data_IF_854509641263
#
_entry.id   IF_854509641263
#
_cell.length_a   1.000
_cell.length_b   1.000
_cell.length_c   1.000
_cell.angle_alpha   90.00
_cell.angle_beta   90.00
_cell.angle_gamma   90.00
#
_symmetry.space_group_name_H-M   'P 1'
#
loop_
_entity.id
_entity.type
_entity.pdbx_description
1 polymer ?
#
# COMPACT_ATOMS: atom_id res chain seq x y z
N UNK A 1 47.22 -71.62 13.38
CA UNK A 1 46.75 -71.18 14.73
C UNK A 1 46.35 -70.36 14.99
N UNK A 2 45.32 -69.97 15.17
CA UNK A 2 44.53 -70.28 16.46
C UNK A 2 44.45 -69.71 17.68
N UNK A 3 43.78 -68.47 18.42
CA UNK A 3 42.94 -68.12 19.12
C UNK A 3 42.23 -67.26 19.21
N UNK A 4 40.92 -67.92 19.19
CA UNK A 4 39.74 -66.75 19.92
C UNK A 4 39.71 -66.47 21.17
N UNK A 5 39.42 -65.29 20.85
CA UNK A 5 38.63 -64.46 22.74
C UNK A 5 37.75 -63.86 22.25
N UNK A 6 36.40 -64.50 23.04
CA UNK A 6 35.35 -63.88 23.07
C UNK A 6 35.17 -63.01 24.10
N UNK A 7 34.86 -61.84 24.08
CA UNK A 7 34.21 -61.12 25.04
C UNK A 7 32.80 -60.41 25.29
N UNK A 8 32.05 -60.96 26.38
CA UNK A 8 30.91 -60.84 26.84
C UNK A 8 30.19 -59.35 26.39
N UNK A 9 29.17 -58.85 25.67
CA UNK A 9 28.39 -57.71 26.00
C UNK A 9 27.84 -57.93 27.22
N UNK A 10 27.78 -56.54 27.95
CA UNK A 10 27.22 -56.67 29.09
C UNK A 10 25.72 -55.98 28.17
N UNK A 11 24.45 -56.21 28.53
CA UNK A 11 23.14 -55.50 28.32
C UNK A 11 22.84 -54.57 29.54
N UNK A 12 23.03 -53.18 29.06
CA UNK A 12 22.11 -52.41 30.10
C UNK A 12 20.99 -52.16 29.33
N UNK A 13 19.70 -52.11 29.98
CA UNK A 13 18.34 -52.06 29.95
C UNK A 13 18.61 -50.16 30.61
N UNK A 14 18.18 -49.44 29.56
CA UNK A 14 17.94 -48.03 29.94
C UNK A 14 16.53 -47.84 29.73
N UNK A 15 15.59 -47.57 30.69
CA UNK A 15 14.43 -47.46 30.66
C UNK A 15 13.75 -46.24 30.08
N UNK A 16 13.60 -45.76 28.75
CA UNK A 16 13.07 -44.98 28.12
C UNK A 16 11.58 -44.20 29.18
N UNK A 17 11.92 -43.01 30.13
CA UNK A 17 10.46 -42.81 30.55
C UNK A 17 10.51 -41.53 29.54
N UNK A 18 9.34 -42.13 28.79
CA UNK A 18 8.62 -41.19 27.66
C UNK A 18 8.17 -39.81 28.46
N UNK A 19 8.79 -39.04 28.55
CA UNK A 19 7.58 -37.83 28.64
C UNK A 19 7.18 -37.30 27.40
N UNK A 20 5.57 -37.27 27.51
CA UNK A 20 4.39 -36.97 26.50
C UNK A 20 4.70 -35.33 26.76
N UNK A 21 4.95 -34.36 26.45
CA UNK A 21 4.89 -33.20 26.36
C UNK A 21 3.84 -32.69 25.35
N UNK A 22 2.61 -32.80 26.05
CA UNK A 22 1.44 -32.27 25.56
C UNK A 22 1.67 -30.67 24.97
N UNK A 23 1.61 -30.71 23.90
CA UNK A 23 2.02 -29.30 23.21
C UNK A 23 0.39 -28.77 22.93
N UNK A 24 -0.36 -27.99 24.11
CA UNK A 24 -1.33 -27.65 24.02
C UNK A 24 -1.64 -26.74 23.14
N UNK A 25 -2.55 -26.89 22.00
CA UNK A 25 -2.33 -25.38 20.92
C UNK A 25 -3.14 -24.30 21.65
N UNK A 26 -2.43 -23.31 21.93
CA UNK A 26 -2.71 -21.85 22.21
C UNK A 26 -3.63 -20.96 20.98
N UNK A 27 -5.13 -21.55 21.97
CA UNK A 27 -5.63 -20.88 20.59
C UNK A 27 -5.38 -19.49 20.55
N UNK A 28 -5.20 -19.04 19.65
CA UNK A 28 -4.80 -17.63 19.72
C UNK A 28 -6.05 -17.17 19.15
N UNK A 29 -5.65 -15.97 20.06
CA UNK A 29 -7.10 -15.24 20.52
C UNK A 29 -6.95 -14.42 18.70
N UNK A 30 -8.01 -14.59 18.17
CA UNK A 30 -8.91 -14.25 17.07
C UNK A 30 -9.20 -12.82 17.52
N UNK A 31 -8.52 -11.39 17.33
CA UNK A 31 -8.29 -10.29 16.85
C UNK A 31 -9.52 -9.68 15.96
N UNK A 32 -11.16 -10.33 16.26
CA UNK A 32 -12.26 -10.17 14.72
C UNK A 32 -11.74 -8.44 14.87
N UNK A 33 -11.20 -7.75 13.81
CA UNK A 33 -11.45 -6.46 13.86
C UNK A 33 -12.87 -6.09 13.02
N UNK A 34 -13.57 -7.00 13.98
CA UNK A 34 -15.23 -6.44 13.20
C UNK A 34 -15.34 -5.08 13.63
N UNK A 35 -15.53 -4.27 13.31
CA UNK A 35 -16.14 -3.19 13.61
C UNK A 35 -17.28 -3.33 14.69
N UNK A 36 -17.12 -2.82 16.02
CA UNK A 36 -17.87 -2.86 17.09
C UNK A 36 -19.01 -2.19 16.65
N UNK A 37 -20.41 -2.42 17.45
CA UNK A 37 -21.22 -1.17 17.06
C UNK A 37 -20.75 -0.24 18.31
N UNK A 38 -19.88 0.91 17.76
CA UNK A 38 -19.43 2.01 18.54
C UNK A 38 -18.06 2.61 18.22
N UNK A 39 -17.87 2.25 17.21
CA UNK A 39 -16.23 2.90 16.53
C UNK A 39 -15.28 2.33 17.11
N UNK A 40 -14.15 2.31 16.09
CA UNK A 40 -12.62 2.24 16.03
C UNK A 40 -12.11 3.82 16.85
N UNK A 41 -11.59 3.41 19.26
CA UNK A 41 -11.39 5.08 18.67
C UNK A 41 -9.51 4.78 18.89
N UNK A 42 -8.60 5.71 18.16
CA UNK A 42 -7.57 5.93 18.19
C UNK A 42 -6.81 5.99 19.74
N UNK A 43 -5.18 5.52 19.58
CA UNK A 43 -4.77 5.99 20.68
C UNK A 43 -4.93 7.68 21.17
N UNK A 44 -4.93 8.29 20.33
CA UNK A 44 -5.35 9.60 20.90
C UNK A 44 -6.47 10.53 20.32
N UNK A 45 -7.60 9.43 20.71
CA UNK A 45 -8.88 9.81 20.86
C UNK A 45 -9.95 10.14 19.85
N UNK A 46 -9.25 10.04 18.54
CA UNK A 46 -9.89 9.76 17.34
C UNK A 46 -11.21 8.85 17.12
N UNK A 47 -12.15 8.97 16.49
CA UNK A 47 -13.36 7.71 16.58
C UNK A 47 -13.38 7.68 15.05
N UNK A 48 -13.42 6.19 14.75
CA UNK A 48 -13.65 5.98 13.24
C UNK A 48 -15.10 5.23 13.28
N UNK A 49 -14.97 4.61 11.91
CA UNK A 49 -16.11 3.86 11.63
C UNK A 49 -15.18 1.98 11.66
N UNK A 50 -14.20 3.01 10.66
CA UNK A 50 -13.43 1.47 10.57
C UNK A 50 -11.67 2.26 10.33
N UNK A 51 -10.78 1.77 11.15
CA UNK A 51 -9.61 1.81 11.42
C UNK A 51 -8.52 0.56 10.98
N UNK A 52 -7.87 0.58 10.16
CA UNK A 52 -6.86 -0.06 10.24
C UNK A 52 -5.07 0.16 10.10
N UNK A 53 -4.52 -0.11 11.13
CA UNK A 53 -3.26 0.39 11.24
C UNK A 53 -2.25 0.34 9.94
N UNK A 54 -1.88 0.88 9.26
CA UNK A 54 -1.30 0.63 8.31
C UNK A 54 0.26 0.79 8.37
N UNK A 55 1.48 0.43 7.82
CA UNK A 55 2.46 0.63 8.23
C UNK A 55 3.11 1.88 7.93
N UNK A 56 3.87 2.25 8.18
CA UNK A 56 4.26 3.60 8.32
C UNK A 56 5.85 4.02 7.51
N UNK A 57 5.72 4.79 6.07
CA UNK A 57 7.09 4.44 5.74
C UNK A 57 7.39 6.17 5.47
N UNK A 58 8.85 6.32 5.23
CA UNK A 58 9.41 7.83 5.47
C UNK A 58 10.36 7.86 4.01
N UNK A 59 9.59 8.55 3.36
CA UNK A 59 9.83 9.42 1.71
C UNK A 59 9.81 8.05 1.28
N UNK A 60 9.77 8.33 -0.46
CA UNK A 60 10.01 7.22 -1.58
C UNK A 60 11.13 6.39 -1.90
N UNK A 61 11.13 5.23 -2.33
CA UNK A 61 12.23 4.91 -3.55
C UNK A 61 12.47 5.82 -4.19
N UNK A 62 11.98 6.41 -5.07
CA UNK A 62 12.45 7.35 -5.77
C UNK A 62 11.84 8.33 -6.10
N UNK A 63 11.82 9.34 -6.97
CA UNK A 63 11.43 10.48 -6.87
C UNK A 63 9.59 9.93 -7.55
N UNK A 64 9.67 9.37 -8.28
CA UNK A 64 8.55 9.01 -9.16
C UNK A 64 7.25 7.75 -8.83
N UNK A 65 8.02 7.14 -7.67
CA UNK A 65 7.37 5.84 -7.49
C UNK A 65 6.37 6.01 -6.15
N UNK A 66 5.53 6.71 -5.93
CA UNK A 66 4.73 6.58 -5.15
C UNK A 66 3.15 5.42 -5.11
N UNK A 67 3.51 4.73 -6.24
CA UNK A 67 2.36 4.01 -6.53
C UNK A 67 3.52 2.51 -5.57
N UNK A 68 4.54 2.40 -5.84
CA UNK A 68 5.06 1.61 -5.30
C UNK A 68 5.43 1.66 -3.95
N UNK A 69 5.85 2.88 -3.47
CA UNK A 69 5.67 3.00 -1.92
C UNK A 69 4.37 2.92 -1.40
N UNK A 70 2.88 3.04 -1.61
CA UNK A 70 1.77 3.06 -1.50
C UNK A 70 1.42 1.14 -1.44
N UNK A 71 1.55 0.62 -2.06
CA UNK A 71 1.85 -0.59 -2.36
C UNK A 71 2.70 -1.25 -1.37
N UNK A 72 4.10 -1.05 -1.31
CA UNK A 72 5.23 -1.24 -0.01
C UNK A 72 3.89 -1.27 1.96
N UNK A 73 3.29 0.14 1.60
CA UNK A 73 2.25 0.03 2.91
C UNK A 73 1.57 -0.55 3.38
N UNK A 74 0.69 -1.52 1.83
CA UNK A 74 -0.14 -2.16 1.97
C UNK A 74 0.61 -3.52 2.15
N UNK A 75 1.17 -4.16 1.30
CA UNK A 75 2.20 -5.41 1.75
C UNK A 75 2.87 -5.22 3.09
N UNK A 76 3.57 -4.44 3.79
CA UNK A 76 4.41 -4.42 4.79
C UNK A 76 3.32 -4.12 5.93
N UNK A 77 1.95 -3.65 6.37
CA UNK A 77 0.63 -4.02 6.76
C UNK A 77 0.56 -5.25 6.76
N UNK A 78 0.45 -6.10 5.82
CA UNK A 78 -0.34 -7.30 5.98
C UNK A 78 0.89 -8.70 6.07
N UNK A 79 2.53 -7.84 6.28
CA UNK A 79 3.35 -8.94 6.73
C UNK A 79 4.81 -9.10 5.24
N UNK A 80 4.13 -8.27 4.66
CA UNK A 80 5.85 -8.80 3.31
C UNK A 80 6.31 -7.57 3.20
N UNK A 81 7.83 -7.40 3.29
CA UNK A 81 8.60 -6.49 3.38
C UNK A 81 9.20 -6.69 1.62
N UNK A 82 8.62 -6.20 1.21
CA UNK A 82 9.17 -6.04 -0.60
C UNK A 82 9.97 -5.00 -1.13
N UNK A 83 11.54 -5.46 -1.32
CA UNK A 83 11.83 -3.98 -2.32
C UNK A 83 11.28 -3.32 -3.40
N UNK A 84 11.80 -2.42 -4.04
CA UNK A 84 11.18 -1.90 -4.98
C UNK A 84 11.16 -2.92 -6.47
N UNK A 85 12.54 -3.23 -6.34
CA UNK A 85 12.80 -3.95 -7.94
C UNK A 85 12.22 -5.44 -7.51
N UNK A 86 11.74 -5.84 -6.56
CA UNK A 86 10.78 -6.84 -6.81
C UNK A 86 9.33 -6.77 -6.92
N UNK A 87 8.85 -5.73 -6.76
CA UNK A 87 7.65 -4.94 -6.87
C UNK A 87 7.48 -4.72 -8.35
N UNK A 88 8.49 -4.24 -8.56
CA UNK A 88 8.92 -3.57 -10.26
C UNK A 88 8.68 -5.10 -11.62
N UNK A 89 9.54 -5.73 -11.25
CA UNK A 89 9.28 -6.61 -11.69
C UNK A 89 7.86 -7.35 -11.45
N UNK A 90 7.09 -8.02 -10.54
CA UNK A 90 5.20 -7.95 -10.68
C UNK A 90 4.83 -7.16 -11.55
N UNK A 91 4.86 -6.00 -11.34
CA UNK A 91 4.07 -5.10 -11.96
C UNK A 91 4.52 -5.26 -13.11
N UNK A 92 5.52 -4.96 -13.89
CA UNK A 92 5.93 -4.78 -15.10
C UNK A 92 6.33 -3.26 -15.02
N UNK A 93 7.71 -3.20 -16.26
CA UNK A 93 8.17 -1.87 -16.62
C UNK A 93 8.06 -1.56 -17.89
N UNK A 94 6.67 -0.19 -18.50
CA UNK A 94 7.16 -0.53 -19.55
C UNK A 94 8.03 0.73 -19.76
N UNK A 95 8.96 0.85 -20.91
CA UNK A 95 9.56 2.52 -21.51
C UNK A 95 9.84 2.44 -22.71
N UNK A 96 8.54 1.58 -23.42
CA UNK A 96 8.49 1.74 -25.17
C UNK A 96 8.39 2.96 -25.61
N UNK A 97 7.44 4.04 -24.43
CA UNK A 97 7.02 4.94 -24.78
C UNK A 97 6.85 5.60 -23.79
N UNK A 98 8.30 6.43 -23.46
CA UNK A 98 8.37 7.95 -22.58
C UNK A 98 7.41 8.61 -22.29
N UNK A 99 6.46 8.96 -21.14
CA UNK A 99 5.59 9.77 -21.41
C UNK A 99 5.80 11.11 -22.02
N UNK A 100 5.11 11.53 -22.59
CA UNK A 100 4.73 13.07 -22.65
C UNK A 100 3.55 13.51 -22.93
N UNK A 101 3.38 14.97 -22.68
CA UNK A 101 2.38 15.44 -22.97
C UNK A 101 2.46 16.75 -24.52
N UNK A 102 1.20 16.82 -24.80
CA UNK A 102 0.78 17.72 -26.21
C UNK A 102 -0.60 18.49 -25.32
N UNK A 103 0.09 19.91 -25.86
CA UNK A 103 -1.64 20.54 -26.17
C UNK A 103 -2.09 21.07 -26.83
N UNK A 104 -3.63 20.69 -26.52
CA UNK A 104 -4.92 20.82 -27.48
C UNK A 104 -5.49 21.86 -27.52
N UNK A 105 -6.20 22.12 -28.46
CA UNK A 105 -7.74 23.17 -28.34
C UNK A 105 -8.92 22.89 -27.22
N UNK A 106 -8.25 21.53 -26.61
CA UNK A 106 -9.39 21.26 -25.74
C UNK A 106 -8.48 21.21 -23.73
N UNK A 107 -7.26 21.15 -24.33
CA UNK A 107 -6.25 21.03 -23.10
C UNK A 107 -5.14 19.87 -23.13
N UNK A 108 -4.92 19.53 -22.18
CA UNK A 108 -3.65 18.88 -22.18
C UNK A 108 -3.30 17.34 -22.62
N UNK A 109 -3.05 16.28 -23.18
CA UNK A 109 -3.65 15.16 -23.55
C UNK A 109 -2.12 14.39 -23.16
N UNK A 110 -1.87 13.62 -22.45
CA UNK A 110 -0.63 12.87 -22.11
C UNK A 110 -0.75 11.49 -22.95
N UNK A 111 0.95 10.88 -23.54
CA UNK A 111 0.88 10.06 -24.42
C UNK A 111 1.87 9.32 -23.43
N UNK A 112 1.50 7.86 -23.79
CA UNK A 112 2.40 7.05 -22.94
C UNK A 112 2.21 5.43 -23.01
N UNK A 113 2.60 4.38 -22.70
CA UNK A 113 2.66 3.45 -22.70
C UNK A 113 1.09 2.59 -22.01
N UNK A 114 0.69 1.79 -22.08
CA UNK A 114 -0.05 0.96 -21.33
C UNK A 114 -0.75 1.02 -19.83
N UNK A 115 -0.68 1.84 -19.36
CA UNK A 115 -0.23 2.38 -17.21
C UNK A 115 -1.73 1.38 -17.03
N UNK A 116 -2.63 0.70 -17.72
CA UNK A 116 -3.59 -0.31 -16.89
C UNK A 116 -2.31 -1.90 -17.04
N UNK A 117 -1.56 -2.45 -17.04
CA UNK A 117 -0.99 -3.22 -17.84
C UNK A 117 0.64 -3.24 -16.67
N UNK A 118 1.21 -2.18 -17.16
CA UNK A 118 2.64 -2.26 -16.38
C UNK A 118 2.73 -0.18 -15.93
N UNK A 119 3.47 -0.17 -15.18
CA UNK A 119 3.99 1.18 -15.08
C UNK A 119 5.03 1.48 -15.99
N UNK A 120 4.60 2.88 -16.54
CA UNK A 120 5.22 3.54 -17.66
C UNK A 120 5.83 4.43 -17.48
N UNK A 121 6.97 4.86 -18.14
CA UNK A 121 8.04 5.68 -17.98
C UNK A 121 9.50 5.73 -16.77
N UNK A 122 9.58 6.56 -16.59
CA UNK A 122 11.38 7.10 -16.26
C UNK A 122 10.87 7.48 -14.76
N UNK A 123 10.64 6.11 -13.71
CA UNK A 123 10.18 7.03 -12.17
C UNK A 123 11.28 7.72 -11.13
N UNK A 124 12.75 7.87 -11.78
CA UNK A 124 13.31 8.69 -11.74
C UNK A 124 13.37 10.32 -11.90
N UNK A 125 12.94 10.25 -12.98
CA UNK A 125 13.10 11.91 -13.75
C UNK A 125 12.11 12.49 -14.52
N UNK A 126 11.04 10.98 -15.05
CA UNK A 126 10.07 11.70 -15.68
C UNK A 126 8.79 11.95 -14.82
N UNK A 127 7.99 13.41 -14.23
CA UNK A 127 6.63 13.47 -13.75
C UNK A 127 5.86 12.91 -14.47
N UNK A 128 5.28 12.37 -15.34
CA UNK A 128 4.52 11.54 -15.71
C UNK A 128 4.44 9.94 -16.02
N UNK A 129 5.79 9.58 -15.56
CA UNK A 129 5.50 8.20 -14.93
C UNK A 129 4.86 7.48 -14.09
N UNK A 130 4.23 6.62 -14.58
CA UNK A 130 2.42 5.94 -13.64
C UNK A 130 1.84 4.91 -13.45
N UNK A 131 1.28 4.40 -12.97
CA UNK A 131 0.28 3.45 -13.23
C UNK A 131 -1.24 3.41 -13.01
N UNK A 132 -1.91 2.51 -13.31
CA UNK A 132 -3.15 2.85 -12.51
C UNK A 132 -3.59 1.49 -11.71
N UNK A 133 -3.99 1.78 -10.65
CA UNK A 133 -4.27 0.39 -9.67
C UNK A 133 -4.21 -0.98 -10.47
N UNK A 134 -5.22 -1.06 -11.28
CA UNK A 134 -5.76 -2.22 -12.20
C UNK A 134 -3.81 -3.37 -12.50
N UNK A 135 -2.87 -2.12 -12.58
CA UNK A 135 -1.46 -2.76 -12.57
C UNK A 135 -0.67 -3.56 -11.53
N UNK A 136 -1.60 -2.63 -10.44
CA UNK A 136 -0.55 -3.81 -9.14
C UNK A 136 -1.48 -4.92 -8.87
N UNK A 137 -3.07 -4.73 -8.85
CA UNK A 137 -3.67 -6.54 -8.62
C UNK A 137 -2.89 -7.62 -8.39
N UNK A 138 -1.99 -7.90 -9.55
CA UNK A 138 -0.68 -8.79 -9.76
C UNK A 138 -0.15 -8.92 -8.96
N UNK A 139 0.49 -7.76 -8.33
CA UNK A 139 1.16 -7.56 -6.88
C UNK A 139 1.14 -8.30 -6.04
N UNK A 140 -0.16 -7.87 -5.87
CA UNK A 140 -1.35 -7.93 -4.14
C UNK A 140 -1.44 -9.72 -4.31
N UNK A 141 -1.78 -10.22 -5.38
CA UNK A 141 -1.84 -11.62 -5.68
C UNK A 141 -0.99 -12.59 -5.04
N UNK A 142 -0.26 -11.89 -6.32
CA UNK A 142 1.60 -12.52 -6.06
C UNK A 142 1.67 -13.15 -4.31
N UNK A 143 1.32 -11.95 -3.69
CA UNK A 143 1.82 -12.43 -2.01
C UNK A 143 0.88 -13.18 -1.51
N UNK A 144 -0.56 -14.02 -2.21
CA UNK A 144 -1.38 -13.92 -2.02
C UNK A 144 -2.65 -13.58 -1.45
N UNK A 145 -2.37 -11.78 -1.27
CA UNK A 145 -3.69 -10.98 -0.79
C UNK A 145 -4.96 -11.29 -1.71
N UNK A 146 -6.00 -10.72 -1.37
CA UNK A 146 -7.08 -10.93 -2.19
C UNK A 146 -7.29 -9.34 -2.34
N UNK A 147 -7.34 -9.01 -3.38
CA UNK A 147 -7.38 -7.70 -4.18
C UNK A 147 -8.41 -7.46 -5.31
N UNK A 148 -9.53 -6.44 -5.50
CA UNK A 148 -10.23 -6.14 -6.10
C UNK A 148 -10.21 -4.75 -6.39
N UNK A 149 -11.22 -4.36 -7.49
CA UNK A 149 -10.69 -2.63 -8.39
C UNK A 149 -12.09 -2.22 -7.06
N UNK A 150 -11.72 -0.73 -6.88
CA UNK A 150 -12.52 -0.47 -6.34
C UNK A 150 -12.95 1.03 -6.49
N UNK A 151 -13.95 1.56 -6.92
CA UNK A 151 -14.89 3.09 -7.88
C UNK A 151 -15.75 3.90 -6.78
N UNK A 152 -16.01 3.52 -6.05
CA UNK A 152 -16.83 4.45 -5.13
C UNK A 152 -16.74 4.56 -3.77
N UNK A 153 -17.49 5.54 -3.08
CA UNK A 153 -16.84 5.53 -1.26
C UNK A 153 -17.37 4.64 -1.01
N UNK A 154 -19.11 3.72 -1.24
CA UNK A 154 -19.72 2.58 -0.51
C UNK A 154 -18.32 1.18 -0.52
N UNK A 155 -17.76 1.06 -1.87
CA UNK A 155 -16.65 0.40 -2.14
C UNK A 155 -15.44 0.38 -1.02
N UNK A 156 -14.88 1.36 -0.86
CA UNK A 156 -14.22 1.79 0.39
C UNK A 156 -14.63 1.95 1.46
N UNK A 157 -15.65 1.85 1.93
CA UNK A 157 -15.84 2.17 3.33
C UNK A 157 -16.18 0.23 3.72
N UNK A 158 -16.71 -0.74 2.80
CA UNK A 158 -16.97 -2.25 2.88
C UNK A 158 -15.67 -3.22 2.63
N UNK A 159 -14.45 -2.24 2.11
CA UNK A 159 -13.39 -2.73 2.44
C UNK A 159 -12.39 -2.43 3.88
N UNK A 160 -12.41 -1.15 4.32
CA UNK A 160 -12.30 -1.11 5.70
C UNK A 160 -12.56 -1.72 6.78
N UNK A 161 -14.46 -1.81 6.44
CA UNK A 161 -14.85 -2.60 7.42
C UNK A 161 -14.82 -3.97 7.55
N UNK A 162 -14.25 -4.57 6.73
CA UNK A 162 -13.64 -6.10 6.60
C UNK A 162 -11.78 -6.10 6.88
N UNK A 163 -11.79 -4.95 7.33
CA UNK A 163 -10.03 -4.71 7.96
C UNK A 163 -9.18 -4.63 6.60
N UNK A 164 -9.63 -4.61 5.60
CA UNK A 164 -8.91 -4.41 4.16
C UNK A 164 -7.91 -2.78 4.12
N UNK A 165 -7.03 -2.64 3.44
CA UNK A 165 -6.52 -1.08 3.51
C UNK A 165 -7.05 -0.80 1.60
N UNK A 166 -7.12 0.22 1.31
CA UNK A 166 -7.06 0.91 -0.31
C UNK A 166 -6.13 1.39 -0.75
N UNK A 167 -5.23 0.77 -1.78
CA UNK A 167 -4.61 1.76 -1.80
C UNK A 167 -5.46 2.74 -2.99
N UNK A 168 -4.99 3.98 -3.54
CA UNK A 168 -5.00 4.64 -4.13
C UNK A 168 -4.79 5.81 -5.54
N UNK A 169 -5.09 6.08 -6.38
CA UNK A 169 -4.64 7.00 -6.88
C UNK A 169 -5.01 8.81 -6.45
N UNK A 170 -3.94 9.41 -5.85
CA UNK A 170 -4.71 11.29 -5.24
C UNK A 170 -3.56 11.98 -6.04
N UNK A 171 -3.69 12.79 -5.20
CA UNK A 171 -2.74 14.28 -5.64
C UNK A 171 -2.05 14.50 -4.57
N UNK A 172 -0.92 15.15 -4.59
CA UNK A 172 0.02 15.42 -3.45
C UNK A 172 -0.79 16.78 -2.83
N UNK A 173 -1.25 16.36 -1.34
CA UNK A 173 -2.11 16.94 -0.22
C UNK A 173 -3.77 17.44 -1.36
N UNK A 174 -4.06 16.45 -1.78
CA UNK A 174 -5.51 16.12 -2.10
C UNK A 174 -6.00 18.06 -2.90
N UNK A 175 -4.75 18.45 -3.24
CA UNK A 175 -5.10 19.45 -4.02
C UNK A 175 -5.37 19.03 -5.84
N UNK A 176 -6.25 20.03 -6.24
CA UNK A 176 -6.60 19.57 -7.92
C UNK A 176 -5.48 20.32 -8.46
N UNK A 177 -4.98 19.29 -9.66
CA UNK A 177 -4.30 19.71 -10.55
C UNK A 177 -5.14 19.60 -12.01
N UNK A 178 -4.88 20.90 -13.02
CA UNK A 178 -5.69 20.11 -13.80
C UNK A 178 -5.74 18.75 -14.76
N UNK A 179 -7.23 18.84 -14.78
CA UNK A 179 -7.54 17.06 -15.21
C UNK A 179 -6.85 17.06 -16.58
N UNK A 180 -6.71 15.79 -17.41
CA UNK A 180 -6.29 15.71 -18.58
C UNK A 180 -6.56 14.24 -18.32
N UNK A 181 -6.36 13.50 -19.98
CA UNK A 181 -6.14 12.01 -20.32
C UNK A 181 -4.86 11.84 -20.43
N UNK A 182 -4.95 10.27 -20.12
CA UNK A 182 -3.95 10.17 -20.91
C UNK A 182 -4.22 8.53 -21.82
N UNK A 183 -3.74 8.82 -23.36
CA UNK A 183 -3.65 8.31 -24.27
C UNK A 183 -2.85 6.93 -24.17
N UNK A 184 -3.03 5.66 -24.54
CA UNK A 184 -2.69 4.32 -24.57
C UNK A 184 -2.28 4.16 -25.94
N UNK A 185 -1.56 3.67 -26.42
CA UNK A 185 -0.55 3.21 -28.15
C UNK A 185 -2.17 2.67 -28.77
N UNK A 186 -3.10 1.97 -27.87
CA UNK A 186 -4.32 1.00 -28.78
C UNK A 186 -5.49 2.56 -28.88
N UNK A 187 -5.12 3.65 -28.55
CA UNK A 187 -6.05 4.72 -28.50
C UNK A 187 -7.00 4.53 -27.55
N UNK A 188 -7.25 4.17 -26.61
CA UNK A 188 -7.68 4.06 -25.27
C UNK A 188 -7.41 5.41 -23.99
N UNK A 189 -8.39 5.76 -24.00
CA UNK A 189 -8.67 7.06 -23.33
C UNK A 189 -8.38 6.70 -21.70
N UNK A 190 -8.00 7.26 -20.70
CA UNK A 190 -8.32 7.58 -19.54
C UNK A 190 -8.01 8.62 -18.32
N UNK A 191 -9.06 8.94 -17.87
CA UNK A 191 -8.82 10.21 -16.70
C UNK A 191 -7.89 10.05 -15.98
N UNK A 192 -6.92 11.53 -15.99
CA UNK A 192 -5.77 11.47 -15.05
C UNK A 192 -5.47 13.10 -14.45
N UNK A 193 -4.46 13.71 -14.30
CA UNK A 193 -3.93 14.92 -13.77
C UNK A 193 -2.65 15.09 -14.53
N UNK A 194 -2.76 16.45 -14.72
CA UNK A 194 -1.10 16.61 -15.65
C UNK A 194 -0.08 16.32 -14.89
N UNK A 195 -0.04 16.88 -13.84
CA UNK A 195 1.08 16.91 -12.76
C UNK A 195 0.67 16.72 -11.40
N UNK A 196 0.97 16.61 -10.30
CA UNK A 196 0.64 16.55 -9.02
C UNK A 196 -0.17 15.11 -8.51
N UNK A 197 0.12 13.99 -9.59
CA UNK A 197 0.10 12.81 -9.49
C UNK A 197 0.59 12.22 -8.42
N UNK A 198 -0.12 11.39 -7.31
CA UNK A 198 0.16 10.48 -6.25
C UNK A 198 -0.65 9.34 -6.18
N UNK A 199 -0.18 8.58 -5.53
CA UNK A 199 -0.37 7.22 -5.10
C UNK A 199 -0.57 7.41 -2.97
N UNK A 200 -1.69 6.83 -2.40
CA UNK A 200 -1.87 6.60 -0.72
C UNK A 200 -2.47 5.45 -0.61
N UNK A 201 -2.61 5.58 0.84
CA UNK A 201 -3.27 3.93 1.27
C UNK A 201 -4.10 4.97 2.17
N UNK A 202 -5.71 4.53 1.79
CA UNK A 202 -6.72 4.96 2.63
C UNK A 202 -6.85 3.49 3.90
N UNK A 203 -6.54 4.02 4.79
CA UNK A 203 -6.35 3.26 6.17
C UNK A 203 -7.63 3.47 7.17
N UNK A 204 -8.61 3.81 7.16
CA UNK A 204 -9.80 4.21 7.75
C UNK A 204 -10.63 5.44 7.72
N UNK A 205 -12.37 5.87 7.83
CA UNK A 205 -12.96 6.54 7.86
C UNK A 205 -14.10 6.76 9.14
N UNK A 206 -14.60 7.81 8.85
CA UNK A 206 -15.69 8.03 9.16
C UNK A 206 -16.94 9.12 8.59
N UNK A 207 -17.93 9.36 9.37
CA UNK A 207 -18.93 10.38 8.91
C UNK A 207 -18.46 11.57 7.91
N UNK A 208 -17.23 12.05 8.26
CA UNK A 208 -16.61 13.37 8.12
C UNK A 208 -15.89 13.61 6.84
N UNK A 209 -14.87 11.92 6.56
CA UNK A 209 -14.02 11.51 6.00
C UNK A 209 -13.03 10.66 5.76
N UNK A 210 -12.21 10.34 5.60
CA UNK A 210 -11.12 9.31 4.91
C UNK A 210 -9.93 9.13 5.94
N UNK A 211 -9.11 8.48 6.51
CA UNK A 211 -7.37 8.53 7.40
C UNK A 211 -6.74 7.84 5.66
N UNK A 212 -5.90 9.22 5.73
CA UNK A 212 -5.01 8.83 4.44
C UNK A 212 -3.75 8.12 5.65
N UNK A 213 -2.80 7.05 4.94
CA UNK A 213 -1.30 6.82 5.38
C UNK A 213 -0.81 7.43 3.66
N UNK A 214 0.21 8.33 4.50
CA UNK A 214 0.95 8.59 2.93
C UNK A 214 2.34 8.55 3.47
N UNK A 215 3.48 8.14 2.28
CA UNK A 215 5.02 8.44 2.29
C UNK A 215 5.77 9.63 2.63
N UNK A 216 5.27 11.03 1.75
CA UNK A 216 5.60 12.05 1.36
C UNK A 216 5.56 12.74 2.55
N UNK A 217 4.72 12.51 4.22
CA UNK A 217 4.88 13.41 5.52
C UNK A 217 4.46 15.27 4.88
N UNK A 218 5.36 15.64 5.39
CA UNK A 218 5.09 17.12 5.61
C UNK A 218 5.61 17.39 3.64
N UNK A 219 4.81 18.35 3.10
CA UNK A 219 5.30 18.97 2.15
C UNK A 219 5.50 20.12 1.77
N UNK A 220 6.08 21.13 0.51
CA UNK A 220 5.78 22.51 0.52
C UNK A 220 4.74 23.52 0.72
N UNK A 221 3.29 22.41 0.52
CA UNK A 221 2.71 22.93 0.78
C UNK A 221 1.55 22.82 2.14
N UNK A 222 2.67 21.54 2.35
CA UNK A 222 1.58 21.62 4.39
C UNK A 222 2.86 20.69 4.81
N UNK A 223 3.42 21.88 5.47
CA UNK A 223 4.53 21.48 6.48
C UNK A 223 4.37 20.82 7.40
N UNK A 224 3.18 20.78 7.75
CA UNK A 224 2.63 20.79 9.35
C UNK A 224 2.18 19.01 9.29
N UNK A 225 1.95 18.63 7.95
CA UNK A 225 1.49 17.27 7.81
C UNK A 225 2.45 16.01 8.34
N UNK A 226 1.60 15.17 8.97
CA UNK A 226 1.98 14.37 9.40
C UNK A 226 1.79 13.01 7.91
N UNK A 227 2.64 11.63 8.73
CA UNK A 227 2.56 10.76 7.19
C UNK A 227 0.98 10.37 7.79
N UNK A 228 0.13 10.70 8.50
CA UNK A 228 -1.50 10.18 8.58
C UNK A 228 -1.80 10.89 8.54
N UNK A 229 -3.22 11.37 7.93
CA UNK A 229 -3.35 12.71 8.42
C UNK A 229 -5.23 12.11 7.47
N UNK A 230 -6.45 12.86 8.12
CA UNK A 230 -7.91 12.85 7.76
C UNK A 230 -7.85 13.84 6.43
N UNK A 231 -9.06 13.54 5.90
CA UNK A 231 -9.50 13.84 4.51
C UNK A 231 -10.79 14.01 4.25
N UNK A 232 -11.34 15.16 4.45
CA UNK A 232 -12.51 15.35 3.97
C UNK A 232 -13.39 14.19 3.03
N UNK A 233 -14.54 13.77 2.92
CA UNK A 233 -14.82 12.63 2.09
C UNK A 233 -15.15 13.84 0.64
N UNK A 234 -15.65 15.13 0.93
CA UNK A 234 -16.03 15.69 -0.39
C UNK A 234 -14.29 16.06 -0.78
N UNK A 235 -13.50 16.47 -0.52
CA UNK A 235 -11.93 16.54 -0.99
C UNK A 235 -11.56 15.15 -1.73
N UNK A 236 -11.91 14.16 -1.04
CA UNK A 236 -11.09 12.96 -1.13
C UNK A 236 -11.81 12.14 -2.17
N UNK A 237 -12.86 12.49 -2.69
CA UNK A 237 -14.01 12.41 -3.29
C UNK A 237 -13.60 12.68 -5.31
N UNK A 238 -13.70 14.41 -5.15
CA UNK A 238 -13.21 15.37 -5.70
C UNK A 238 -12.12 14.75 -6.70
N UNK A 239 -11.03 14.31 -6.05
CA UNK A 239 -9.52 14.34 -6.51
C UNK A 239 -9.72 12.68 -7.09
N UNK A 240 -10.18 11.99 -6.28
CA UNK A 240 -10.28 10.15 -6.63
C UNK A 240 -11.35 10.07 -7.79
N UNK A 241 -12.19 11.38 -8.13
CA UNK A 241 -12.62 11.29 -9.37
C UNK A 241 -11.50 11.60 -10.70
N UNK A 242 -10.93 12.80 -10.01
CA UNK A 242 -10.24 13.11 -11.30
C UNK A 242 -9.32 12.57 -11.92
N UNK A 243 -8.95 11.28 -10.95
CA UNK A 243 -8.22 10.21 -11.08
C UNK A 243 -8.63 8.84 -11.69
N UNK A 244 -9.48 9.08 -12.17
CA UNK A 244 -10.68 8.04 -12.79
C UNK A 244 -11.58 7.00 -11.76
N UNK A 245 -11.33 7.60 -10.29
CA UNK A 245 -11.69 6.70 -9.55
C UNK A 245 -11.38 5.15 -9.20
N UNK A 246 -9.84 5.26 -9.17
CA UNK A 246 -8.72 4.80 -9.25
C UNK A 246 -8.28 4.05 -8.14
N UNK A 247 -8.85 3.05 -7.24
CA UNK A 247 -8.42 2.37 -6.26
C UNK A 247 -8.05 0.82 -6.41
N UNK A 248 -7.45 -0.01 -5.17
CA UNK A 248 -7.08 -1.55 -5.05
C UNK A 248 -7.95 -1.65 -3.85
N UNK A 249 -8.51 -1.92 -3.65
CA UNK A 249 -8.75 -2.84 -2.12
C UNK A 249 -8.06 -3.96 -1.74
N UNK A 250 -7.52 -4.31 -0.62
CA UNK A 250 -6.71 -5.42 -0.18
C UNK A 250 -7.04 -5.90 0.99
N UNK A 251 -7.26 -7.13 0.96
CA UNK A 251 -7.54 -7.68 2.34
C UNK A 251 -6.39 -8.69 2.78
N UNK A 252 -6.18 -8.86 4.08
CA UNK A 252 -4.67 -9.44 5.15
C UNK A 252 -5.35 -11.13 4.76
N UNK A 253 -4.72 -12.02 3.80
CA UNK A 253 -5.02 -13.78 4.00
C UNK A 253 -5.61 -13.93 5.73
N UNK A 254 -6.17 -14.92 5.91
CA UNK A 254 -7.28 -15.39 7.01
C UNK A 254 -5.95 -15.64 8.25
N UNK A 255 -4.65 -15.55 8.01
CA UNK A 255 -3.77 -16.22 9.13
C UNK A 255 -3.25 -14.74 9.55
N UNK A 256 -3.02 -13.40 9.00
CA UNK A 256 -2.14 -12.61 9.51
C UNK A 256 -3.07 -11.70 10.37
N UNK A 257 -2.14 -11.62 11.86
CA UNK A 257 -2.67 -10.50 12.60
C UNK A 257 -1.97 -9.19 12.27
N UNK A 258 -2.86 -8.16 12.03
CA UNK A 258 -1.95 -6.88 11.99
C UNK A 258 -1.64 -6.44 13.21
N UNK A 259 -0.62 -5.94 13.37
CA UNK A 259 0.20 -5.36 14.29
C UNK A 259 -0.33 -3.89 14.54
N UNK A 260 -0.14 -2.85 15.68
CA UNK A 260 -0.21 -1.55 15.79
C UNK A 260 1.37 -1.50 14.79
N UNK A 261 1.47 -0.65 14.07
CA UNK A 261 2.37 0.68 13.43
C UNK A 261 2.70 1.16 14.48
N UNK A 262 4.38 1.16 14.75
CA UNK A 262 4.50 1.84 15.84
C UNK A 262 4.73 3.25 15.46
N UNK A 263 3.60 4.14 16.43
CA UNK A 263 4.13 5.38 16.51
C UNK A 263 4.85 6.10 16.35
N UNK A 264 5.14 6.61 14.86
CA UNK A 264 6.25 8.13 14.75
C UNK A 264 6.68 9.06 16.27
N UNK A 265 7.77 8.36 16.83
CA UNK A 265 8.18 9.04 18.07
C UNK A 265 8.04 10.43 17.78
N UNK A 266 7.38 11.33 18.09
CA UNK A 266 8.16 12.36 18.33
C UNK A 266 9.63 13.22 19.14
N UNK A 267 10.14 13.65 17.89
CA UNK A 267 11.31 13.72 18.20
C UNK A 267 12.71 13.58 16.83
N UNK A 268 11.73 12.96 16.00
CA UNK A 268 12.36 12.53 15.30
C UNK A 268 12.85 13.97 13.96
N UNK A 269 13.44 14.68 14.11
CA UNK A 269 13.38 16.37 13.47
C UNK A 269 14.09 15.97 11.57
N UNK A 270 12.79 15.28 11.40
CA UNK A 270 12.80 15.18 9.58
C UNK A 270 13.31 15.98 8.89
N UNK A 271 14.59 16.26 7.96
CA UNK A 271 15.02 17.10 7.34
C UNK A 271 13.67 17.50 6.45
N UNK A 272 13.38 18.55 6.10
CA UNK A 272 11.98 18.61 5.24
C UNK A 272 12.95 17.80 3.73
N UNK A 273 11.72 17.06 3.10
CA UNK A 273 12.53 16.47 2.09
C UNK A 273 12.90 17.68 0.66
N UNK A 274 14.10 17.97 0.28
CA UNK A 274 14.60 18.67 -0.50
C UNK A 274 13.92 19.04 -1.75
N UNK A 275 13.31 20.48 -1.49
CA UNK A 275 11.73 21.39 -2.52
C UNK A 275 11.94 21.05 -3.53
N UNK A 276 12.96 19.96 -4.19
CA UNK A 276 13.39 19.80 -5.80
C UNK A 276 12.56 18.36 -5.99
N UNK A 277 12.14 17.63 -4.61
CA UNK A 277 11.33 16.14 -4.52
C UNK A 277 9.89 16.04 -4.79
N UNK A 278 9.57 17.14 -4.07
CA UNK A 278 8.54 17.72 -4.39
C UNK A 278 7.82 18.14 -6.23
N UNK A 279 7.96 17.04 -6.58
CA UNK A 279 7.10 17.24 -8.52
C UNK A 279 6.33 15.80 -8.22
N UNK A 280 5.90 15.13 -7.99
CA UNK A 280 4.79 14.14 -8.15
C UNK A 280 3.83 14.87 -8.95
#
# INVERSE_FOLDING_TARGET
>A
MSILTTKRTRRVLLAELGALAAVMPVAGIRSEVAAAPGGVVTPDGRVYNAYVPAATKVGQFFQYSCEFDASWVVLKTFGYDVPFEEQLDVVGHDTSIEPYFKETAEGFIIYGGDITSAFCGDYTSNMLARSTGTAFLPLFEHYGLEAETVKTREEIEAILDRGGLVWTKATVDFLPWAETTWLTPNGRSLPTVLGNDHAVVVMGYNDDGVVIRDVLGPTNTNWERDYEYDVPWETFLAVFEAQGSDGVGVFPPDSVTIEPSDPIRPGYSIKPADPLQICC
#
